data_IF_226904646125
#
_entry.id   IF_226904646125
#
_cell.length_a   1.000
_cell.length_b   1.000
_cell.length_c   1.000
_cell.angle_alpha   90.00
_cell.angle_beta   90.00
_cell.angle_gamma   90.00
#
_symmetry.space_group_name_H-M   'P 1'
#
loop_
_entity.id
_entity.type
_entity.pdbx_description
1 polymer ?
#
# COMPACT_ATOMS: atom_id res chain seq x y z
N UNK A 1 -7.20 5.74 8.71
CA UNK A 1 -7.42 5.22 10.27
C UNK A 1 -8.86 6.33 10.06
N UNK A 2 -8.43 7.77 9.87
CA UNK A 2 -9.65 8.98 10.12
C UNK A 2 -10.97 8.24 9.26
N UNK A 3 -11.13 7.75 8.36
CA UNK A 3 -11.96 7.85 7.43
C UNK A 3 -12.91 6.57 8.42
N UNK A 4 -12.15 5.26 8.92
CA UNK A 4 -12.61 4.19 9.87
C UNK A 4 -13.15 4.31 11.25
N UNK A 5 -12.77 5.65 11.59
CA UNK A 5 -13.42 5.95 12.95
C UNK A 5 -14.84 7.09 12.58
N UNK A 6 -14.80 7.76 11.60
CA UNK A 6 -16.03 8.48 11.07
C UNK A 6 -16.70 7.84 10.58
N UNK A 7 -16.85 6.55 9.98
CA UNK A 7 -17.86 5.21 9.30
C UNK A 7 -18.43 4.67 10.48
N UNK A 8 -17.29 4.11 11.74
CA UNK A 8 -17.81 3.49 12.99
C UNK A 8 -18.88 4.38 13.56
N UNK A 9 -18.11 5.63 13.69
CA UNK A 9 -18.44 6.91 14.72
C UNK A 9 -20.40 7.40 13.95
N UNK A 10 -20.44 6.76 12.86
CA UNK A 10 -21.80 7.27 12.14
C UNK A 10 -22.72 5.97 12.21
N UNK A 11 -22.56 5.21 11.72
CA UNK A 11 -22.95 3.55 11.52
C UNK A 11 -23.05 2.88 12.91
N UNK A 12 -22.08 2.95 13.83
CA UNK A 12 -22.05 2.29 14.74
C UNK A 12 -22.24 0.79 14.99
N UNK A 13 -23.17 -0.48 15.42
CA UNK A 13 -23.49 -1.51 15.54
C UNK A 13 -24.25 -1.95 14.26
N UNK A 14 -24.66 -1.12 13.19
CA UNK A 14 -25.70 -1.38 11.68
C UNK A 14 -24.26 -1.22 11.05
N UNK A 15 -22.58 -1.38 11.42
CA UNK A 15 -21.50 -1.16 9.98
C UNK A 15 -22.03 -2.73 9.70
N UNK A 16 -22.53 -2.52 7.67
CA UNK A 16 -22.27 -3.53 7.14
C UNK A 16 -20.94 -3.85 6.87
N UNK A 17 -20.79 -5.39 6.43
CA UNK A 17 -19.33 -6.00 5.62
C UNK A 17 -19.17 -5.05 4.71
N UNK A 18 -20.56 -4.80 3.83
CA UNK A 18 -20.73 -3.86 2.59
C UNK A 18 -20.67 -1.99 3.42
N UNK A 19 -19.26 -1.37 3.32
CA UNK A 19 -19.12 -0.18 3.67
C UNK A 19 -20.21 0.79 3.21
N UNK A 20 -20.14 0.82 2.16
CA UNK A 20 -21.19 1.79 1.41
C UNK A 20 -22.55 1.57 1.19
N UNK A 21 -22.84 0.41 1.45
CA UNK A 21 -24.35 0.20 1.93
C UNK A 21 -24.99 -0.02 3.35
N UNK A 22 -24.39 -0.11 4.00
CA UNK A 22 -24.07 0.04 5.76
C UNK A 22 -24.21 1.46 5.48
N UNK A 23 -23.29 2.04 5.11
CA UNK A 23 -23.32 4.20 5.61
C UNK A 23 -24.48 4.54 4.49
N UNK A 24 -24.95 4.39 3.79
CA UNK A 24 -26.12 4.83 3.00
C UNK A 24 -27.55 4.53 3.86
N UNK A 25 -27.57 3.26 4.00
CA UNK A 25 -28.61 3.35 5.23
C UNK A 25 -28.98 3.43 6.31
N UNK A 26 -27.57 4.12 6.63
CA UNK A 26 -27.20 5.25 8.38
C UNK A 26 -28.22 6.30 7.99
N UNK A 27 -27.58 7.08 6.46
CA UNK A 27 -28.12 7.98 5.98
C UNK A 27 -29.52 8.44 5.28
N UNK A 28 -29.75 7.43 5.20
CA UNK A 28 -31.49 7.08 4.40
C UNK A 28 -31.48 7.81 3.26
N UNK A 29 -30.19 7.58 2.16
CA UNK A 29 -29.70 8.23 0.91
C UNK A 29 -29.22 7.27 -0.50
N UNK A 30 -30.31 6.87 -1.01
CA UNK A 30 -29.98 6.20 -2.35
C UNK A 30 -28.53 7.43 -3.32
N UNK A 31 -28.85 8.48 -2.98
CA UNK A 31 -27.51 9.27 -3.92
C UNK A 31 -26.41 8.76 -3.45
N UNK A 32 -26.32 8.49 -2.30
CA UNK A 32 -24.72 8.24 -1.22
C UNK A 32 -24.40 6.28 -1.72
N UNK A 33 -25.28 6.01 -2.11
CA UNK A 33 -25.44 4.48 -2.37
C UNK A 33 -25.00 4.72 -3.83
N UNK A 34 -25.44 4.89 -4.86
CA UNK A 34 -24.84 5.06 -6.02
C UNK A 34 -23.98 5.48 -6.23
N UNK A 35 -23.66 6.97 -6.07
CA UNK A 35 -22.41 8.06 -5.91
C UNK A 35 -21.34 7.09 -5.84
N UNK A 36 -21.18 6.39 -4.46
CA UNK A 36 -20.36 5.46 -3.36
C UNK A 36 -19.89 4.29 -4.42
N UNK A 37 -21.09 3.86 -4.72
CA UNK A 37 -20.51 2.44 -5.56
C UNK A 37 -19.98 2.39 -7.16
N UNK A 38 -20.38 3.88 -7.55
CA UNK A 38 -19.76 4.37 -9.00
C UNK A 38 -18.35 4.80 -8.77
N UNK A 39 -17.94 5.31 -7.68
CA UNK A 39 -16.49 5.43 -7.18
C UNK A 39 -15.83 4.67 -6.39
N UNK A 40 -16.68 3.74 -6.03
CA UNK A 40 -15.76 2.53 -5.59
C UNK A 40 -15.54 1.79 -6.99
N UNK A 41 -16.14 1.43 -7.85
CA UNK A 41 -16.27 0.60 -8.90
C UNK A 41 -14.97 1.15 -10.08
N UNK A 42 -14.92 2.54 -9.86
CA UNK A 42 -13.47 2.95 -10.72
C UNK A 42 -12.61 3.32 -9.75
N UNK A 43 -12.54 3.44 -8.65
CA UNK A 43 -11.03 3.36 -8.29
C UNK A 43 -10.87 1.63 -8.05
N UNK A 44 -11.60 0.93 -7.67
CA UNK A 44 -11.18 -1.02 -7.72
C UNK A 44 -11.17 -1.27 -9.51
N UNK A 45 -11.69 -0.89 -10.38
CA UNK A 45 -11.07 -0.66 -11.47
C UNK A 45 -10.07 -0.52 -11.98
N UNK A 46 -9.47 0.73 -12.02
CA UNK A 46 -8.29 1.48 -11.58
C UNK A 46 -7.41 0.47 -11.42
N UNK A 47 -7.41 0.43 -10.07
CA UNK A 47 -6.20 -0.35 -9.47
C UNK A 47 -6.18 -1.66 -10.11
N UNK A 48 -6.93 -2.71 -10.36
CA UNK A 48 -7.03 -3.70 -10.61
C UNK A 48 -6.31 -4.01 -11.84
N UNK A 49 -6.74 -2.82 -12.51
CA UNK A 49 -5.61 -2.69 -14.38
C UNK A 49 -4.21 -2.31 -13.87
N UNK A 50 -4.07 -1.16 -12.87
CA UNK A 50 -2.31 -1.36 -12.64
C UNK A 50 -2.22 -2.76 -12.40
N UNK A 51 -2.73 -3.47 -11.00
CA UNK A 51 -2.12 -4.36 -10.40
C UNK A 51 -1.88 -5.07 -11.81
N UNK A 52 -2.69 -5.40 -12.48
CA UNK A 52 -2.99 -6.34 -13.22
C UNK A 52 -1.42 -6.26 -14.63
N UNK A 53 -1.61 -4.98 -14.47
CA UNK A 53 -0.56 -5.02 -15.57
C UNK A 53 0.96 -5.46 -14.85
N UNK A 54 1.09 -4.91 -13.91
CA UNK A 54 1.68 -5.46 -13.46
C UNK A 54 2.40 -6.75 -12.83
N UNK A 55 1.92 -7.69 -12.90
CA UNK A 55 1.40 -8.79 -12.18
C UNK A 55 1.85 -9.23 -13.63
N UNK A 56 1.15 -8.82 -14.80
CA UNK A 56 1.56 -9.77 -16.21
C UNK A 56 2.58 -9.74 -16.97
N UNK A 57 3.55 -8.24 -16.54
CA UNK A 57 4.91 -7.73 -16.71
C UNK A 57 5.78 -8.90 -15.34
N UNK A 58 5.12 -9.17 -14.53
CA UNK A 58 6.68 -9.72 -13.63
C UNK A 58 6.59 -10.94 -14.09
N UNK A 59 5.08 -11.85 -14.41
CA UNK A 59 5.08 -13.19 -14.98
C UNK A 59 5.59 -13.25 -16.85
N UNK A 60 5.61 -12.13 -17.34
CA UNK A 60 6.65 -12.10 -18.46
C UNK A 60 7.88 -12.28 -18.61
N UNK A 61 8.00 -11.47 -17.62
CA UNK A 61 9.59 -10.07 -17.43
C UNK A 61 10.79 -11.27 -16.28
N UNK A 62 9.90 -11.76 -15.44
CA UNK A 62 10.57 -11.98 -13.80
C UNK A 62 10.62 -13.45 -14.14
N UNK A 63 9.88 -13.77 -14.46
CA UNK A 63 9.15 -15.56 -14.41
C UNK A 63 9.48 -16.13 -15.88
N UNK A 64 9.51 -15.44 -17.20
CA UNK A 64 9.97 -15.64 -18.29
C UNK A 64 8.58 -16.39 -19.29
N UNK A 65 7.72 -16.12 -18.51
CA UNK A 65 6.41 -16.93 -18.73
C UNK A 65 6.06 -16.68 -20.43
N UNK A 66 5.50 -16.93 -21.48
CA UNK A 66 5.12 -16.58 -22.45
C UNK A 66 4.07 -15.54 -22.52
N UNK A 67 3.81 -14.21 -23.48
CA UNK A 67 2.67 -13.07 -23.26
C UNK A 67 1.79 -13.57 -23.57
N UNK A 68 0.98 -14.57 -23.92
CA UNK A 68 -0.37 -14.68 -24.11
C UNK A 68 -0.79 -15.76 -22.48
N UNK A 69 -0.04 -16.50 -22.19
CA UNK A 69 -0.14 -17.16 -20.52
C UNK A 69 0.07 -16.20 -19.84
N UNK A 70 1.04 -15.42 -19.78
CA UNK A 70 1.28 -14.72 -18.51
C UNK A 70 -0.33 -13.61 -18.44
N UNK A 71 -0.85 -13.26 -19.93
CA UNK A 71 -2.15 -12.43 -20.00
C UNK A 71 -3.33 -13.76 -19.68
N UNK A 72 -3.46 -14.42 -19.98
CA UNK A 72 -4.45 -15.49 -19.88
C UNK A 72 -4.59 -15.59 -18.25
N UNK A 73 -3.18 -15.84 -17.61
CA UNK A 73 -3.06 -16.27 -16.22
C UNK A 73 -3.72 -14.79 -15.27
N UNK A 74 -3.35 -13.34 -15.89
CA UNK A 74 -3.73 -12.58 -14.87
C UNK A 74 -5.18 -11.95 -15.15
N UNK A 75 -5.99 -12.44 -16.32
CA UNK A 75 -7.21 -11.98 -16.32
C UNK A 75 -8.23 -13.30 -15.92
N UNK A 76 -7.30 -14.57 -16.34
CA UNK A 76 -8.68 -15.83 -16.24
C UNK A 76 -8.43 -15.94 -14.50
N UNK A 77 -7.55 -16.28 -13.40
CA UNK A 77 -7.37 -16.34 -12.76
C UNK A 77 -8.26 -15.40 -11.73
N UNK A 78 -8.36 -14.54 -11.46
CA UNK A 78 -9.39 -13.60 -10.90
C UNK A 78 -10.86 -13.97 -11.04
N UNK A 79 -11.13 -14.20 -12.63
CA UNK A 79 -12.77 -14.63 -13.11
C UNK A 79 -12.88 -15.57 -12.32
N UNK A 80 -12.07 -16.61 -12.67
CA UNK A 80 -12.12 -18.59 -11.95
C UNK A 80 -12.57 -18.35 -10.81
N UNK A 81 -11.82 -17.48 -9.71
CA UNK A 81 -11.41 -17.77 -8.29
C UNK A 81 -13.64 -16.63 -7.86
N UNK A 82 -13.62 -16.43 -8.97
CA UNK A 82 -15.03 -15.52 -8.64
C UNK A 82 -16.08 -16.54 -8.53
N UNK A 83 -16.32 -17.28 -9.58
CA UNK A 83 -17.10 -18.20 -10.41
C UNK A 83 -17.20 -19.73 -9.40
N UNK A 84 -15.69 -19.83 -8.40
CA UNK A 84 -15.73 -20.91 -7.94
C UNK A 84 -16.44 -20.41 -6.32
N UNK A 85 -17.00 -19.07 -6.48
CA UNK A 85 -18.00 -19.11 -5.21
C UNK A 85 -16.47 -18.21 -4.48
N UNK A 86 -15.96 -17.28 -4.45
CA UNK A 86 -14.69 -16.88 -3.65
C UNK A 86 -15.72 -15.24 -3.77
N UNK A 87 -16.65 -15.11 -3.43
CA UNK A 87 -17.51 -13.90 -3.44
C UNK A 87 -17.11 -12.49 -2.23
N UNK A 88 -17.20 -13.50 -1.16
CA UNK A 88 -16.78 -12.15 0.09
C UNK A 88 -15.11 -11.70 -0.32
N UNK A 89 -15.37 -10.52 0.19
CA UNK A 89 -13.95 -9.70 0.11
C UNK A 89 -13.44 -9.72 0.78
N UNK A 90 -14.01 -9.34 2.46
CA UNK A 90 -13.59 -9.67 3.59
C UNK A 90 -12.43 -11.13 4.08
N UNK A 91 -12.91 -12.20 3.96
CA UNK A 91 -12.09 -13.10 4.48
C UNK A 91 -11.28 -13.45 3.20
N UNK A 92 -11.49 -12.60 1.97
CA UNK A 92 -10.48 -13.32 0.70
C UNK A 92 -8.82 -11.93 1.62
N UNK A 93 -9.47 -10.92 1.63
CA UNK A 93 -8.19 -9.72 1.91
C UNK A 93 -7.71 -10.33 3.73
N UNK A 94 -8.05 -10.74 4.18
CA UNK A 94 -7.91 -11.44 5.26
C UNK A 94 -7.20 -12.26 5.35
N UNK A 95 -6.87 -13.33 4.31
CA UNK A 95 -6.26 -14.03 4.15
C UNK A 95 -5.11 -13.95 3.46
N UNK A 96 -5.10 -13.29 2.31
CA UNK A 96 -4.52 -12.41 1.58
C UNK A 96 -3.68 -11.55 2.16
N UNK A 97 -4.02 -10.44 3.11
CA UNK A 97 -2.93 -9.80 4.06
C UNK A 97 -2.16 -10.32 4.66
N UNK A 98 -2.65 -11.80 5.54
CA UNK A 98 -2.43 -12.53 6.38
C UNK A 98 -0.47 -13.46 5.51
N UNK A 99 -0.71 -13.57 4.52
CA UNK A 99 -0.10 -14.36 3.63
C UNK A 99 0.90 -13.84 3.23
N UNK A 100 1.06 -12.46 2.73
CA UNK A 100 1.95 -11.59 2.30
C UNK A 100 2.43 -10.34 3.22
N UNK A 101 1.55 -10.16 4.37
CA UNK A 101 2.50 -9.15 5.32
C UNK A 101 3.41 -10.01 6.02
N UNK A 102 2.52 -11.48 6.50
CA UNK A 102 3.73 -12.27 7.61
C UNK A 102 4.59 -12.69 6.38
N UNK A 103 4.71 -13.09 5.21
CA UNK A 103 6.18 -13.13 4.24
C UNK A 103 6.98 -12.40 4.51
N UNK A 104 6.48 -11.12 4.26
CA UNK A 104 7.00 -9.89 4.00
C UNK A 104 7.96 -9.38 5.23
N UNK A 105 6.99 -9.76 6.12
CA UNK A 105 7.59 -9.16 7.35
C UNK A 105 8.85 -10.55 8.13
N UNK A 106 8.40 -11.74 7.80
CA UNK A 106 9.61 -12.97 7.68
C UNK A 106 10.31 -12.36 6.86
N UNK A 107 10.17 -11.96 5.74
CA UNK A 107 12.08 -12.11 4.48
C UNK A 107 12.65 -10.37 5.30
N UNK A 108 11.97 -9.62 5.91
CA UNK A 108 12.95 -8.35 6.52
C UNK A 108 13.53 -8.64 7.52
N UNK A 109 12.71 -9.61 8.51
CA UNK A 109 13.55 -9.99 9.19
C UNK A 109 14.92 -11.20 9.20
N UNK A 110 14.46 -11.94 8.31
CA UNK A 110 16.02 -12.33 7.83
C UNK A 110 17.44 -11.64 7.11
N UNK A 111 16.73 -10.41 6.29
CA UNK A 111 17.85 -9.47 6.32
C UNK A 111 18.20 -9.05 7.30
N UNK A 112 17.33 -8.29 8.13
CA UNK A 112 17.90 -8.00 9.12
C UNK A 112 18.79 -8.94 10.11
N UNK A 113 18.48 -10.41 10.46
CA UNK A 113 19.34 -11.19 10.87
C UNK A 113 20.71 -11.45 10.17
N UNK A 114 20.42 -11.24 8.54
CA UNK A 114 22.16 -11.40 7.87
C UNK A 114 22.66 -10.34 7.95
N UNK A 115 22.31 -9.09 7.54
CA UNK A 115 22.96 -8.12 7.89
C UNK A 115 23.49 -7.69 9.43
N UNK A 116 22.95 -8.33 10.30
CA UNK A 116 23.21 -8.36 11.87
C UNK A 116 24.81 -9.03 11.98
N UNK A 117 24.67 -10.20 11.51
CA UNK A 117 25.78 -11.31 11.59
C UNK A 117 26.86 -10.69 10.16
N UNK A 118 26.81 -9.95 9.42
CA UNK A 118 27.93 -9.60 8.73
C UNK A 118 28.42 -8.30 9.36
N UNK A 119 30.11 -8.44 9.65
CA UNK A 119 31.02 -7.67 10.32
C UNK A 119 31.25 -6.19 9.37
N UNK A 120 30.33 -5.77 8.08
CA UNK A 120 30.41 -4.81 7.21
C UNK A 120 29.38 -3.70 7.91
N UNK A 121 28.48 -3.57 8.98
CA UNK A 121 28.09 -2.66 9.55
C UNK A 121 28.81 -1.77 10.79
N UNK A 122 29.81 -2.55 10.99
CA UNK A 122 30.83 -1.52 11.34
C UNK A 122 31.26 -0.32 10.31
N UNK A 123 31.59 -1.03 9.58
CA UNK A 123 32.06 -0.02 8.23
C UNK A 123 31.38 0.95 7.87
N UNK A 124 30.13 0.43 7.87
CA UNK A 124 28.54 2.02 7.54
C UNK A 124 28.60 2.67 8.81
N UNK A 125 28.84 2.22 9.84
CA UNK A 125 28.43 3.22 11.54
C UNK A 125 29.89 4.34 11.31
N UNK A 126 30.92 3.30 10.83
CA UNK A 126 32.26 4.16 10.88
C UNK A 126 32.07 5.39 10.13
N UNK A 127 32.05 5.15 8.81
CA UNK A 127 31.26 6.08 7.68
C UNK A 127 30.25 7.30 7.57
N UNK A 128 29.05 7.12 8.52
CA UNK A 128 28.50 7.90 9.45
C UNK A 128 28.65 8.96 10.10
N UNK A 129 29.83 8.13 10.99
CA UNK A 129 30.21 8.80 12.06
C UNK A 129 30.85 10.17 11.60
N UNK A 130 32.06 9.85 10.37
CA UNK A 130 33.38 10.31 9.92
C UNK A 130 32.61 11.40 9.36
N UNK A 131 31.50 11.47 7.95
CA UNK A 131 30.64 12.30 7.85
C UNK A 131 30.11 13.53 8.08
N UNK A 132 29.48 12.43 9.55
CA UNK A 132 29.33 14.17 10.83
C UNK A 132 30.15 14.71 11.29
N UNK A 133 31.51 14.18 11.55
CA UNK A 133 32.32 14.86 12.08
C UNK A 133 33.19 16.05 10.42
N UNK A 134 33.07 15.89 9.95
CA UNK A 134 33.09 16.26 8.21
C UNK A 134 32.90 17.15 8.26
N UNK A 135 31.28 17.57 8.56
CA UNK A 135 29.96 18.63 8.21
C UNK A 135 31.38 19.59 9.48
N UNK A 136 31.83 21.01 8.93
CA UNK A 136 31.87 21.74 10.10
C UNK A 136 30.75 22.11 11.00
N UNK A 137 30.64 22.15 12.49
CA UNK A 137 29.79 22.39 13.04
C UNK A 137 29.44 24.34 13.14
N UNK A 138 29.30 24.56 12.12
CA UNK A 138 29.34 25.94 11.49
C UNK A 138 28.33 26.22 10.08
N UNK A 139 27.29 26.04 10.21
CA UNK A 139 25.94 26.09 9.45
C UNK A 139 24.67 26.66 10.42
N UNK A 140 25.26 27.45 11.42
CA UNK A 140 23.82 28.30 12.25
C UNK A 140 23.83 29.44 11.02
N UNK A 141 22.68 28.75 10.80
CA UNK A 141 21.20 30.56 9.99
C UNK A 141 22.16 31.75 9.66
N UNK A 142 21.41 32.09 8.43
CA UNK A 142 21.59 33.22 7.71
C UNK A 142 20.78 32.78 6.08
N UNK A 143 19.33 32.52 6.40
CA UNK A 143 18.53 32.92 5.05
C UNK A 143 18.98 34.17 3.99
N UNK A 144 18.55 34.44 3.45
CA UNK A 144 18.59 35.46 2.36
C UNK A 144 17.83 36.85 2.61
N UNK A 145 17.46 36.69 3.84
CA UNK A 145 16.55 38.23 3.80
C UNK A 145 17.10 38.59 5.09
N UNK A 146 18.17 39.38 5.03
CA UNK A 146 18.77 40.41 6.23
C UNK A 146 19.81 40.75 6.17
N UNK A 147 19.47 41.73 5.36
CA UNK A 147 20.50 43.38 5.30
C UNK A 147 20.97 44.21 4.31
N UNK A 148 20.21 45.50 4.03
CA UNK A 148 20.08 46.63 4.03
C UNK A 148 19.90 47.60 4.93
N UNK A 149 21.34 47.86 5.70
CA UNK A 149 21.89 49.24 5.90
C UNK A 149 21.65 50.03 6.79
N UNK A 150 22.75 50.17 7.87
CA UNK A 150 22.98 51.12 8.63
C UNK A 150 23.49 52.75 7.54
N UNK A 151 22.40 53.62 7.45
CA UNK A 151 22.80 55.31 7.59
C UNK A 151 21.84 56.01 7.56
#
# INVERSE_FOLDING_TARGET
LLFVFIVLGVSGKLTSPDAIFGFSQTLNSNFIMYAGALLGLLAVAGAALSYGIYFRETLWYDLKLNKNLAWLITGIIPFFLFIFGVRDVVPVMDIVGALFFGFQAFVILLIYKKIRQSKNILYIKGSISLISVMLPAGSRTNGPYGRATHT
#
